data_IF_841827424239
#
_entry.id   IF_841827424239
#
_cell.length_a   1.000
_cell.length_b   1.000
_cell.length_c   1.000
_cell.angle_alpha   90.00
_cell.angle_beta   90.00
_cell.angle_gamma   90.00
#
_symmetry.space_group_name_H-M   'P 1'
#
loop_
_entity.id
_entity.type
_entity.pdbx_description
1 polymer ?
#
# COMPACT_ATOMS: atom_id res chain seq x y z
N UNK A 1 -14.71 45.13 -49.09
CA UNK A 1 -15.35 44.48 -48.06
C UNK A 1 -14.70 43.42 -47.91
N UNK A 2 -13.66 43.68 -46.84
CA UNK A 2 -12.79 42.70 -45.88
C UNK A 2 -13.32 42.36 -44.43
N UNK A 3 -13.29 41.06 -44.54
CA UNK A 3 -14.04 40.79 -43.58
C UNK A 3 -12.68 40.13 -42.60
N UNK A 4 -12.42 40.83 -41.72
CA UNK A 4 -11.17 40.32 -40.07
C UNK A 4 -11.78 39.23 -40.12
N UNK A 5 -11.08 38.28 -40.04
CA UNK A 5 -11.21 37.04 -39.56
C UNK A 5 -10.22 37.52 -37.69
N UNK A 6 -11.10 37.39 -36.73
CA UNK A 6 -10.66 37.60 -35.39
C UNK A 6 -10.32 36.37 -34.93
N UNK A 7 -8.50 35.96 -34.99
CA UNK A 7 -8.11 34.49 -34.53
C UNK A 7 -8.24 34.90 -33.18
N UNK A 8 -8.76 34.39 -32.45
CA UNK A 8 -8.47 34.45 -30.86
C UNK A 8 -7.42 33.88 -30.47
N UNK A 9 -6.32 34.00 -29.80
CA UNK A 9 -5.49 33.32 -29.03
C UNK A 9 -5.62 31.96 -28.85
N UNK A 10 -5.90 30.77 -29.17
CA UNK A 10 -5.49 29.83 -28.64
C UNK A 10 -4.56 30.20 -26.46
N UNK A 11 -5.46 30.65 -25.56
CA UNK A 11 -4.84 30.36 -24.46
C UNK A 11 -5.09 28.55 -24.33
N UNK A 12 -3.79 27.98 -24.66
CA UNK A 12 -3.27 26.77 -24.04
C UNK A 12 -3.25 26.69 -22.54
N UNK A 13 -4.52 26.25 -21.95
CA UNK A 13 -4.66 25.79 -20.95
C UNK A 13 -3.84 25.06 -20.28
N UNK A 14 -2.92 25.42 -19.51
CA UNK A 14 -1.51 24.68 -18.99
C UNK A 14 -2.29 23.76 -18.03
N UNK A 15 -3.37 22.75 -18.31
CA UNK A 15 -3.38 21.07 -17.60
C UNK A 15 -2.49 20.96 -17.02
N UNK A 16 -1.80 21.42 -15.75
CA UNK A 16 -0.94 20.69 -15.04
C UNK A 16 -1.25 18.64 -15.08
N UNK A 17 -0.43 18.05 -15.69
CA UNK A 17 -0.72 16.83 -16.09
C UNK A 17 -1.34 15.82 -14.08
N UNK A 18 -2.12 14.73 -13.99
CA UNK A 18 -2.04 14.76 -12.87
C UNK A 18 -1.09 13.55 -12.77
N UNK A 19 -0.54 13.69 -11.28
CA UNK A 19 0.58 13.02 -11.05
C UNK A 19 0.00 12.15 -9.72
N UNK A 20 0.69 10.51 -10.45
CA UNK A 20 0.45 9.42 -9.59
C UNK A 20 1.21 9.19 -9.10
N UNK A 21 1.33 8.37 -7.11
CA UNK A 21 2.44 7.65 -6.60
C UNK A 21 1.80 6.40 -6.46
N UNK A 22 2.04 5.53 -7.17
CA UNK A 22 2.23 4.22 -6.77
C UNK A 22 2.85 3.66 -5.87
N UNK A 23 2.24 2.98 -5.27
CA UNK A 23 3.76 2.22 -3.72
C UNK A 23 2.95 0.68 -3.81
N UNK A 24 4.27 0.57 -3.70
CA UNK A 24 3.99 -1.44 -3.59
C UNK A 24 5.83 -1.78 -2.94
N UNK A 25 5.23 -2.72 -2.43
CA UNK A 25 7.02 -3.52 -1.37
C UNK A 25 8.11 -3.48 -2.58
N UNK A 26 7.87 -4.39 -3.72
CA UNK A 26 8.69 -5.28 -4.57
C UNK A 26 8.27 -4.22 -5.78
N UNK A 27 9.54 -4.32 -6.92
CA UNK A 27 9.31 -3.40 -7.93
C UNK A 27 8.79 -4.58 -9.09
N UNK A 28 9.53 -6.27 -8.66
CA UNK A 28 9.40 -7.07 -9.73
C UNK A 28 8.70 -8.56 -9.35
N UNK A 29 9.14 -8.65 -8.17
CA UNK A 29 8.57 -9.90 -7.39
C UNK A 29 7.12 -10.15 -7.34
N UNK A 30 6.19 -10.95 -7.29
CA UNK A 30 4.93 -11.04 -7.47
C UNK A 30 4.05 -10.53 -8.10
N UNK A 31 2.68 -11.43 -8.36
CA UNK A 31 1.59 -10.36 -9.35
C UNK A 31 1.72 -9.13 -8.84
N UNK A 32 1.35 -8.83 -7.53
CA UNK A 32 1.24 -7.08 -7.12
C UNK A 32 1.68 -6.17 -7.98
N UNK A 33 3.14 -6.86 -8.09
CA UNK A 33 4.55 -6.05 -8.89
C UNK A 33 4.22 -5.61 -10.23
N UNK A 34 4.25 -6.88 -10.76
CA UNK A 34 3.83 -6.84 -12.52
C UNK A 34 2.44 -6.02 -12.59
N UNK A 35 1.06 -6.24 -12.04
CA UNK A 35 -0.12 -5.24 -11.91
C UNK A 35 0.63 -3.72 -11.75
N UNK A 36 1.48 -3.58 -10.84
CA UNK A 36 1.71 -2.29 -10.22
C UNK A 36 2.29 -1.31 -11.71
N UNK A 37 3.41 -1.99 -12.19
CA UNK A 37 4.05 -1.56 -13.04
C UNK A 37 3.38 -1.58 -14.82
N UNK A 38 2.66 -2.52 -15.02
CA UNK A 38 1.77 -2.38 -16.44
C UNK A 38 0.70 -1.07 -15.96
N UNK A 39 0.28 -0.93 -14.67
CA UNK A 39 -0.82 0.24 -14.50
C UNK A 39 0.16 1.82 -14.52
N UNK A 40 1.05 1.68 -13.84
CA UNK A 40 1.97 2.95 -13.97
C UNK A 40 2.51 3.34 -15.86
N UNK A 41 2.81 2.16 -16.45
CA UNK A 41 3.22 2.25 -18.21
C UNK A 41 1.77 2.59 -18.59
N UNK A 42 0.73 2.54 -18.25
CA UNK A 42 -0.39 2.37 -18.86
C UNK A 42 -0.57 4.23 -18.70
N UNK A 43 -0.56 4.44 -16.90
CA UNK A 43 -0.75 5.73 -16.67
C UNK A 43 0.20 6.99 -17.52
N UNK A 44 1.46 6.67 -17.99
CA UNK A 44 1.84 7.39 -18.46
C UNK A 44 2.41 7.28 -19.87
N UNK A 45 1.59 6.42 -20.62
CA UNK A 45 1.26 6.19 -22.03
C UNK A 45 -0.04 7.22 -22.69
N UNK A 46 -0.74 7.45 -21.06
CA UNK A 46 -1.95 8.55 -21.29
C UNK A 46 -1.82 9.87 -20.59
N UNK A 47 -1.08 10.32 -20.98
CA UNK A 47 -0.29 11.65 -20.41
C UNK A 47 -1.14 11.68 -18.59
N UNK A 48 -0.88 10.80 -17.93
CA UNK A 48 -0.77 11.33 -16.59
C UNK A 48 0.64 10.34 -16.14
N UNK A 49 1.31 11.22 -15.02
CA UNK A 49 3.04 11.67 -14.89
C UNK A 49 2.63 9.96 -13.37
N UNK A 50 2.69 9.13 -13.92
CA UNK A 50 3.24 8.17 -13.03
C UNK A 50 4.53 7.50 -12.55
N UNK A 51 4.92 7.64 -11.46
CA UNK A 51 6.01 7.16 -10.81
C UNK A 51 5.68 6.03 -9.67
N UNK A 52 6.34 4.91 -9.16
CA UNK A 52 6.03 3.63 -8.36
C UNK A 52 7.30 3.94 -7.50
N UNK A 53 6.91 3.76 -5.60
CA UNK A 53 7.64 3.69 -4.71
C UNK A 53 8.00 2.34 -4.67
N UNK A 54 8.56 1.75 -4.55
CA UNK A 54 9.12 0.53 -3.59
C UNK A 54 10.39 0.52 -2.85
N UNK A 55 9.88 -0.78 -1.71
CA UNK A 55 11.31 -0.41 -0.71
C UNK A 55 11.76 -1.32 -1.37
N UNK A 56 12.13 -2.38 -2.57
CA UNK A 56 12.71 -3.51 -3.18
C UNK A 56 13.08 -3.02 -4.74
N UNK A 57 13.74 -1.88 -5.03
CA UNK A 57 14.23 -1.86 -6.14
C UNK A 57 15.26 -2.33 -6.59
N UNK A 58 15.13 -2.72 -7.96
CA UNK A 58 15.95 -3.51 -8.50
C UNK A 58 16.33 -2.91 -10.51
N UNK A 59 15.48 -2.29 -10.46
CA UNK A 59 16.17 -1.93 -12.05
C UNK A 59 16.63 -0.33 -11.78
N UNK A 60 17.19 0.29 -12.79
CA UNK A 60 17.57 2.01 -12.97
C UNK A 60 16.40 2.26 -13.32
N UNK A 61 14.93 1.92 -13.59
CA UNK A 61 14.30 3.36 -14.12
C UNK A 61 13.92 4.58 -13.63
N UNK A 62 14.06 5.32 -14.21
CA UNK A 62 13.92 6.74 -13.36
C UNK A 62 12.39 6.83 -12.96
N UNK A 63 11.33 6.00 -13.81
CA UNK A 63 9.95 6.38 -13.06
C UNK A 63 9.59 5.31 -11.48
N UNK A 64 10.85 4.51 -11.55
CA UNK A 64 10.78 3.54 -9.95
C UNK A 64 11.87 3.93 -8.96
N UNK A 65 10.82 4.47 -7.99
CA UNK A 65 11.68 5.17 -6.76
C UNK A 65 12.05 4.22 -5.71
N UNK A 66 13.25 3.89 -5.00
CA UNK A 66 13.48 3.04 -4.15
C UNK A 66 13.53 3.59 -2.90
N UNK A 67 13.18 2.89 -1.61
CA UNK A 67 13.32 3.68 -0.61
C UNK A 67 14.68 4.05 -0.28
N UNK A 68 15.24 4.65 0.88
CA UNK A 68 16.54 4.86 0.75
C UNK A 68 17.31 3.78 1.61
N UNK A 69 17.85 3.08 1.51
CA UNK A 69 18.93 1.60 1.87
C UNK A 69 19.55 2.29 3.28
N UNK A 70 18.76 1.96 4.04
CA UNK A 70 19.07 2.52 6.00
C UNK A 70 19.04 0.70 6.45
N UNK A 71 19.56 0.82 7.60
CA UNK A 71 19.47 -0.32 8.30
C UNK A 71 17.79 -0.40 9.28
N UNK A 72 16.80 1.05 9.07
CA UNK A 72 15.60 1.00 9.70
C UNK A 72 14.84 0.39 8.13
N UNK A 73 15.33 0.52 7.10
CA UNK A 73 14.53 -0.38 6.30
C UNK A 73 14.49 -2.30 6.69
N UNK A 74 15.56 -2.09 6.91
CA UNK A 74 15.85 -4.15 7.17
C UNK A 74 15.11 -4.07 7.66
N UNK A 75 15.33 -3.28 9.52
CA UNK A 75 14.63 -3.64 10.79
C UNK A 75 13.48 -3.98 10.46
N UNK A 76 12.63 -2.94 9.83
CA UNK A 76 10.92 -2.84 9.51
C UNK A 76 10.87 -4.26 9.16
N UNK A 77 11.02 -5.11 8.31
CA UNK A 77 10.81 -6.25 7.89
C UNK A 77 11.57 -7.30 9.00
N UNK A 78 12.71 -7.44 9.13
CA UNK A 78 12.64 -8.32 10.61
C UNK A 78 12.06 -8.09 11.64
N UNK A 79 11.66 -7.16 12.00
CA UNK A 79 10.89 -6.91 13.43
C UNK A 79 9.57 -6.91 13.50
N UNK A 80 8.89 -7.46 12.13
CA UNK A 80 7.54 -7.61 12.33
C UNK A 80 7.22 -9.18 11.59
N UNK A 81 8.40 -9.41 11.13
CA UNK A 81 8.72 -11.40 11.38
C UNK A 81 9.03 -11.95 12.33
N UNK A 82 9.82 -11.08 13.73
CA UNK A 82 10.06 -11.34 14.74
C UNK A 82 9.02 -11.34 15.76
N UNK A 83 8.53 -10.62 15.55
CA UNK A 83 6.96 -10.33 16.63
C UNK A 83 5.28 -11.66 15.87
N UNK A 84 5.73 -11.72 14.88
CA UNK A 84 4.86 -12.59 14.05
C UNK A 84 5.64 -14.43 14.64
N UNK A 85 6.54 -14.47 14.17
CA UNK A 85 6.98 -15.78 14.76
C UNK A 85 6.93 -15.68 16.47
N UNK A 86 6.90 -14.88 17.66
CA UNK A 86 6.87 -14.47 19.14
C UNK A 86 5.32 -15.04 18.62
N UNK A 87 4.32 -14.79 17.89
CA UNK A 87 2.79 -14.78 18.51
C UNK A 87 2.72 -16.57 17.62
N UNK A 88 3.46 -17.05 16.90
CA UNK A 88 3.39 -18.38 16.51
C UNK A 88 4.04 -19.30 17.50
N UNK A 89 4.20 -18.66 18.91
CA UNK A 89 4.95 -19.66 19.55
C UNK A 89 6.48 -20.23 19.26
N UNK A 90 7.54 -19.61 18.57
CA UNK A 90 8.49 -20.15 17.59
C UNK A 90 8.26 -20.48 16.40
N UNK A 91 7.31 -21.12 15.67
CA UNK A 91 6.67 -21.83 14.84
C UNK A 91 6.92 -21.17 13.14
N UNK A 92 7.80 -21.61 12.31
CA UNK A 92 7.71 -21.05 11.31
C UNK A 92 6.44 -21.51 10.19
N UNK A 93 5.95 -22.09 10.55
CA UNK A 93 4.17 -22.41 10.19
C UNK A 93 3.72 -20.79 9.93
N UNK A 94 3.09 -20.55 8.71
CA UNK A 94 2.23 -19.55 8.84
C UNK A 94 2.79 -18.03 8.53
N UNK A 95 4.20 -18.14 8.88
CA UNK A 95 5.39 -16.79 9.02
C UNK A 95 5.01 -16.03 8.53
N UNK A 96 5.23 -16.22 6.82
CA UNK A 96 4.89 -15.85 5.65
C UNK A 96 3.24 -15.46 5.25
N UNK A 97 2.42 -16.38 5.86
CA UNK A 97 0.73 -16.25 5.62
C UNK A 97 0.37 -15.13 6.56
N UNK A 98 1.25 -14.29 7.33
CA UNK A 98 0.22 -13.14 8.20
C UNK A 98 1.24 -12.47 8.03
N UNK A 99 0.85 -10.95 8.19
CA UNK A 99 1.18 -9.58 8.00
C UNK A 99 0.30 -8.65 9.19
N UNK A 100 1.34 -8.19 10.49
CA UNK A 100 0.57 -7.44 11.17
C UNK A 100 0.92 -5.87 10.94
N UNK A 101 1.41 -5.13 10.16
CA UNK A 101 1.78 -4.23 10.13
C UNK A 101 2.38 -3.21 10.73
N UNK A 102 3.14 -3.52 11.88
CA UNK A 102 3.41 -3.01 13.23
C UNK A 102 4.99 -2.38 13.05
N UNK A 103 5.79 -2.63 11.92
CA UNK A 103 6.84 -2.02 11.54
C UNK A 103 6.44 -1.47 9.90
N UNK A 104 7.29 -0.38 9.83
CA UNK A 104 7.59 -0.09 8.16
C UNK A 104 7.94 1.67 8.12
N UNK A 105 7.49 2.02 6.77
CA UNK A 105 8.09 3.67 6.43
C UNK A 105 6.84 4.69 6.67
N UNK A 106 7.58 5.81 7.01
CA UNK A 106 6.82 6.92 6.99
C UNK A 106 7.35 7.77 5.46
N UNK A 107 6.68 7.49 4.30
CA UNK A 107 6.67 8.31 3.18
C UNK A 107 6.24 9.19 2.78
N UNK A 108 5.19 9.93 3.86
CA UNK A 108 4.61 11.28 3.71
C UNK A 108 5.71 12.25 3.63
N UNK A 109 7.09 12.09 3.88
CA UNK A 109 7.88 13.27 3.81
C UNK A 109 8.40 13.27 2.57
N UNK A 110 8.49 12.16 1.66
CA UNK A 110 9.14 11.70 0.65
C UNK A 110 8.81 12.97 -0.58
N UNK A 111 9.72 13.67 -1.09
CA UNK A 111 9.36 14.67 -2.87
C UNK A 111 8.39 13.75 -3.13
N UNK A 112 8.27 12.73 -3.73
CA UNK A 112 7.54 12.20 -4.64
C UNK A 112 5.97 11.84 -3.95
N UNK A 113 5.95 11.54 -2.61
CA UNK A 113 4.77 11.78 -1.97
C UNK A 113 4.26 13.08 -2.03
N UNK A 114 5.11 14.07 -1.56
CA UNK A 114 4.13 15.81 -1.79
C UNK A 114 3.76 16.08 -2.90
N UNK A 115 4.73 15.41 -4.01
CA UNK A 115 4.03 15.70 -5.21
C UNK A 115 3.15 15.48 -5.87
N UNK A 116 2.58 14.27 -5.33
CA UNK A 116 1.47 13.51 -6.12
C UNK A 116 0.51 14.28 -5.60
N UNK A 117 -0.35 13.98 -6.59
CA UNK A 117 -2.43 14.71 -6.71
C UNK A 117 -3.08 13.24 -5.70
N UNK A 118 -2.32 12.15 -6.60
CA UNK A 118 -3.21 11.01 -6.09
C UNK A 118 -1.99 9.66 -5.59
N UNK A 119 -2.28 8.87 -4.26
CA UNK A 119 -1.91 7.70 -4.05
C UNK A 119 -1.96 6.89 -4.28
N UNK A 120 -1.54 5.77 -4.98
CA UNK A 120 -2.78 4.40 -4.94
C UNK A 120 -1.35 2.95 -4.76
N UNK A 121 -2.17 2.57 -3.06
CA UNK A 121 -1.25 1.70 -2.94
C UNK A 121 -1.77 0.17 -3.45
N UNK A 122 -0.66 -0.36 -3.98
CA UNK A 122 -1.13 -1.91 -4.36
C UNK A 122 -0.58 -2.79 -2.91
N UNK A 123 0.47 -3.99 -2.89
CA UNK A 123 1.02 -4.58 -1.70
C UNK A 123 2.23 -4.03 -0.71
N UNK A 124 1.53 -3.62 0.18
CA UNK A 124 2.25 -2.59 1.12
C UNK A 124 2.84 -2.87 1.94
N UNK A 125 2.70 -4.28 2.04
CA UNK A 125 3.12 -5.30 3.71
C UNK A 125 4.66 -5.57 3.59
N UNK A 126 4.62 -6.71 4.47
CA UNK A 126 6.28 -6.95 4.86
C UNK A 126 7.49 -5.97 5.07
N UNK A 127 6.75 -4.84 5.93
CA UNK A 127 8.02 -3.57 6.44
C UNK A 127 7.41 -2.44 5.59
N UNK A 128 7.00 -2.55 4.57
CA UNK A 128 6.67 -1.13 3.47
C UNK A 128 6.12 -0.21 4.22
N UNK A 129 5.00 -0.28 4.60
CA UNK A 129 3.87 0.47 5.45
C UNK A 129 3.74 -0.31 6.77
N UNK A 130 3.78 0.55 8.21
CA UNK A 130 3.19 0.00 8.87
C UNK A 130 1.49 1.00 8.96
N UNK A 131 0.40 0.26 10.01
CA UNK A 131 -0.61 1.02 9.76
C UNK A 131 -0.96 2.50 10.73
N UNK A 132 0.61 2.77 11.16
CA UNK A 132 0.62 4.27 11.60
C UNK A 132 1.14 4.92 9.77
N UNK A 133 1.77 4.37 9.74
CA UNK A 133 2.01 5.11 7.83
C UNK A 133 1.02 4.96 6.92
N UNK A 134 0.02 3.96 6.94
CA UNK A 134 -1.29 4.20 6.50
C UNK A 134 -1.86 4.81 7.04
N UNK A 135 -2.04 5.38 8.18
CA UNK A 135 -3.24 6.44 8.63
C UNK A 135 -2.65 7.32 8.40
N UNK A 136 -0.98 8.02 8.34
CA UNK A 136 -0.55 9.03 7.72
C UNK A 136 -1.22 9.43 6.20
N UNK A 137 -0.97 8.90 5.73
CA UNK A 137 -1.23 8.68 4.43
C UNK A 137 -3.03 9.16 4.26
N UNK A 138 -3.61 8.46 4.68
CA UNK A 138 -4.81 8.57 4.84
C UNK A 138 -5.53 9.95 5.24
N UNK A 139 -4.49 10.56 6.51
CA UNK A 139 -4.71 11.86 6.89
C UNK A 139 -4.26 12.85 6.04
N UNK A 140 -3.33 13.08 5.23
CA UNK A 140 -2.60 13.84 4.32
C UNK A 140 -4.04 14.88 3.63
N UNK A 141 -4.63 14.65 2.89
CA UNK A 141 -5.90 14.98 2.48
C UNK A 141 -5.70 14.58 0.71
N UNK A 142 -4.64 13.73 0.61
CA UNK A 142 -4.85 13.00 -0.52
C UNK A 142 -5.60 12.15 -0.68
N UNK A 143 -6.01 11.85 -2.10
CA UNK A 143 -6.74 10.97 -2.31
C UNK A 143 -6.39 9.67 -2.59
N UNK A 144 -6.61 8.90 -2.12
CA UNK A 144 -5.85 7.55 -1.90
C UNK A 144 -6.37 6.40 -2.33
N UNK A 145 -6.34 5.57 -3.68
CA UNK A 145 -7.02 4.38 -3.60
C UNK A 145 -6.12 3.44 -3.35
N UNK A 146 -6.73 1.78 -3.48
CA UNK A 146 -5.76 0.63 -2.86
C UNK A 146 -6.47 -0.38 -3.88
N UNK A 147 -6.03 -1.00 -4.75
CA UNK A 147 -5.82 -2.33 -5.09
C UNK A 147 -5.40 -2.98 -4.68
N UNK A 148 -6.37 -4.34 -4.29
CA UNK A 148 -6.52 -5.06 -3.23
C UNK A 148 -5.75 -6.56 -3.93
N UNK A 149 -4.48 -7.08 -4.02
CA UNK A 149 -4.08 -7.74 -4.43
C UNK A 149 -4.05 -9.73 -3.78
N UNK A 150 -4.71 -9.24 -2.45
CA UNK A 150 -5.25 -10.50 -1.65
C UNK A 150 -6.15 -9.84 -0.73
N UNK A 151 -6.69 -10.27 0.24
CA UNK A 151 -7.81 -10.09 1.32
C UNK A 151 -7.32 -9.33 2.65
N UNK A 152 -5.67 -9.37 2.82
CA UNK A 152 -4.62 -8.87 3.63
C UNK A 152 -6.08 -6.78 3.91
N UNK A 153 -6.05 -6.30 3.00
CA UNK A 153 -6.73 -4.98 3.41
C UNK A 153 -7.74 -5.32 4.15
N UNK A 154 -8.92 -6.30 4.15
CA UNK A 154 -10.28 -6.55 4.72
C UNK A 154 -10.06 -7.33 5.93
N UNK A 155 -9.34 -8.02 5.51
CA UNK A 155 -8.78 -9.24 6.86
C UNK A 155 -8.00 -8.71 8.16
N UNK A 156 -7.77 -9.32 8.79
CA UNK A 156 -6.95 -8.71 10.35
C UNK A 156 -5.34 -8.74 9.63
N UNK A 157 -5.03 -10.53 9.32
CA UNK A 157 -3.89 -10.50 10.00
C UNK A 157 -3.55 -11.78 8.59
N UNK A 158 -4.43 -12.05 7.85
CA UNK A 158 -4.42 -13.14 6.92
C UNK A 158 -4.03 -13.00 5.13
N UNK A 159 -3.55 -12.81 4.56
CA UNK A 159 -3.21 -12.57 3.31
C UNK A 159 -4.56 -13.94 1.94
N UNK A 160 -5.12 -14.90 2.76
CA UNK A 160 -5.94 -16.11 2.29
C UNK A 160 -6.99 -15.96 3.45
N UNK A 161 -7.61 -16.31 2.90
CA UNK A 161 -8.74 -16.38 3.91
C UNK A 161 -8.81 -18.12 4.24
N UNK A 162 -8.63 -18.90 3.29
CA UNK A 162 -8.70 -20.31 3.12
C UNK A 162 -10.33 -20.84 3.31
N UNK A 163 -11.11 -20.33 3.72
CA UNK A 163 -12.87 -20.38 3.53
C UNK A 163 -13.63 -19.99 5.10
N UNK A 164 -12.36 -19.67 5.82
CA UNK A 164 -12.63 -18.34 6.80
C UNK A 164 -13.68 -17.04 6.72
N UNK A 165 -14.10 -16.87 7.40
CA UNK A 165 -15.05 -15.95 7.51
C UNK A 165 -15.43 -15.11 8.50
N UNK A 166 -14.72 -14.90 9.65
CA UNK A 166 -14.33 -14.02 10.48
C UNK A 166 -13.91 -12.56 10.57
N UNK A 167 -13.28 -12.02 9.33
CA UNK A 167 -13.24 -11.20 8.74
C UNK A 167 -14.60 -9.88 8.67
N UNK A 168 -15.93 -10.77 8.47
CA UNK A 168 -16.80 -10.01 7.87
C UNK A 168 -17.46 -9.46 9.47
N UNK A 169 -17.91 -9.89 10.06
CA UNK A 169 -17.96 -9.60 11.67
C UNK A 169 -17.03 -9.21 13.20
N UNK A 170 -15.36 -9.36 12.18
CA UNK A 170 -14.83 -9.03 13.26
C UNK A 170 -13.47 -10.27 13.45
N UNK A 171 -12.19 -10.21 13.26
CA UNK A 171 -11.55 -11.24 13.79
C UNK A 171 -11.25 -11.91 15.02
N UNK A 172 -10.65 -13.06 15.44
CA UNK A 172 -10.16 -13.57 16.83
C UNK A 172 -10.61 -14.91 16.05
N UNK A 173 -10.28 -15.95 17.17
CA UNK A 173 -9.93 -16.89 16.86
C UNK A 173 -9.34 -17.96 15.72
N UNK A 174 -8.09 -17.53 15.46
CA UNK A 174 -7.90 -16.97 14.14
C UNK A 174 -7.08 -18.60 13.79
N UNK A 175 -7.53 -19.04 13.17
CA UNK A 175 -6.87 -20.74 12.49
C UNK A 175 -5.20 -20.64 12.19
N UNK A 176 -4.92 -19.60 11.85
CA UNK A 176 -3.40 -19.55 11.49
C UNK A 176 -2.59 -19.56 12.95
N UNK A 177 -3.08 -18.82 14.09
CA UNK A 177 -2.44 -18.92 14.69
C UNK A 177 -2.24 -20.37 16.08
N UNK A 178 -1.29 -20.73 16.81
CA UNK A 178 -1.66 -21.72 17.68
C UNK A 178 -2.84 -22.14 18.16
N UNK A 179 -2.74 -23.20 18.58
CA UNK A 179 -4.25 -24.12 19.28
C UNK A 179 -5.48 -23.24 18.56
N UNK A 180 -5.32 -22.44 17.16
CA UNK A 180 -6.82 -21.50 16.65
C UNK A 180 -7.14 -20.26 17.17
N UNK A 181 -6.30 -19.88 17.70
CA UNK A 181 -5.76 -18.41 18.32
C UNK A 181 -7.42 -18.42 19.76
N UNK A 182 -8.08 -17.49 20.06
CA UNK A 182 -8.48 -16.83 21.22
C UNK A 182 -9.34 -15.98 20.58
N UNK A 183 -10.62 -15.30 21.32
CA UNK A 183 -11.57 -14.59 21.11
C UNK A 183 -10.87 -12.92 21.41
N UNK A 184 -9.59 -13.05 21.81
CA UNK A 184 -9.03 -11.48 22.03
C UNK A 184 -7.16 -11.64 21.67
N UNK A 185 -7.49 -13.14 20.70
CA UNK A 185 -5.67 -12.67 20.29
C UNK A 185 -5.10 -11.64 19.20
N UNK A 186 -4.09 -11.86 18.44
CA UNK A 186 -3.59 -11.02 17.81
C UNK A 186 -4.46 -10.66 16.69
N UNK A 187 -4.89 -11.54 15.87
CA UNK A 187 -5.78 -10.83 15.28
C UNK A 187 -7.08 -10.12 15.29
N UNK A 188 -8.15 -10.49 16.43
CA UNK A 188 -8.73 -9.48 17.18
C UNK A 188 -8.24 -8.24 17.40
N UNK A 189 -6.78 -8.02 18.15
CA UNK A 189 -6.05 -6.53 18.40
C UNK A 189 -5.73 -6.21 16.80
N UNK A 190 -5.14 -6.52 16.19
CA UNK A 190 -5.10 -6.16 14.53
C UNK A 190 -6.14 -5.39 14.21
N UNK A 191 -7.48 -6.37 13.74
CA UNK A 191 -8.61 -6.55 13.45
C UNK A 191 -9.17 -4.58 13.98
N UNK A 192 -9.35 -4.43 15.48
CA UNK A 192 -9.63 -2.91 15.79
C UNK A 192 -8.56 -2.03 15.71
N UNK A 193 -7.69 -2.19 15.76
CA UNK A 193 -6.26 -1.21 14.82
C UNK A 193 -6.73 -0.58 13.76
N UNK A 194 -6.90 -1.64 12.61
CA UNK A 194 -7.12 -1.23 11.21
C UNK A 194 -8.35 -0.87 10.73
N UNK A 195 -9.63 -0.72 12.00
CA UNK A 195 -10.87 -0.70 12.05
C UNK A 195 -10.59 1.22 11.82
N UNK A 196 -9.84 1.50 13.19
CA UNK A 196 -9.59 2.91 13.46
C UNK A 196 -8.62 3.58 12.87
N UNK A 197 -7.72 2.80 11.83
CA UNK A 197 -6.94 3.40 10.72
C UNK A 197 -7.93 3.76 9.56
N UNK A 198 -8.90 3.07 9.71
CA UNK A 198 -9.53 2.75 8.25
C UNK A 198 -10.81 3.78 8.31
N UNK A 199 -11.10 4.06 9.39
CA UNK A 199 -11.92 5.62 9.69
C UNK A 199 -11.29 6.70 10.01
N UNK A 200 -10.52 6.68 9.63
CA UNK A 200 -9.59 7.95 9.64
C UNK A 200 -9.93 8.88 8.77
N UNK A 201 -9.90 8.13 7.69
CA UNK A 201 -10.02 9.12 6.34
C UNK A 201 -10.86 8.20 5.18
N UNK A 202 -10.71 8.58 4.18
CA UNK A 202 -11.22 7.89 2.61
C UNK A 202 -10.22 7.09 2.19
N UNK A 203 -10.91 5.24 1.77
CA UNK A 203 -9.97 5.10 0.90
C UNK A 203 -10.99 4.44 -0.11
N UNK A 204 -10.45 4.50 -1.54
CA UNK A 204 -11.67 3.73 -2.49
C UNK A 204 -10.18 2.21 -3.08
N UNK A 205 -11.13 1.60 -2.59
CA UNK A 205 -11.01 -0.35 -2.80
C UNK A 205 -11.25 -0.42 -4.11
N UNK A 206 -10.50 -0.99 -4.79
CA UNK A 206 -10.11 -2.04 -5.86
C UNK A 206 -9.74 -3.34 -6.02
N UNK A 207 -10.90 -4.24 -6.64
CA UNK A 207 -10.90 -5.78 -6.49
C UNK A 207 -10.45 -6.38 -7.57
#
# INVERSE_FOLDING_TARGET
MFRHFFSLPLQSLNIKAMRVLIVNTSEKAGGAAVAANRLMDALNNNGVKAKMLVRDKVSEDITVVGLPRSLKTQWSFLWERWCIFWHLHFSRKNLFALDIANAGHDITSLPEFKEADVIHLHWVNQGMLSLKGIRKIMNSGKPVVWTMHDIWPASSICHLTLGCHHYNNGCGNCKYLPQGGGKNDLSARIWKKKQKVYSAGSISFVT
#
